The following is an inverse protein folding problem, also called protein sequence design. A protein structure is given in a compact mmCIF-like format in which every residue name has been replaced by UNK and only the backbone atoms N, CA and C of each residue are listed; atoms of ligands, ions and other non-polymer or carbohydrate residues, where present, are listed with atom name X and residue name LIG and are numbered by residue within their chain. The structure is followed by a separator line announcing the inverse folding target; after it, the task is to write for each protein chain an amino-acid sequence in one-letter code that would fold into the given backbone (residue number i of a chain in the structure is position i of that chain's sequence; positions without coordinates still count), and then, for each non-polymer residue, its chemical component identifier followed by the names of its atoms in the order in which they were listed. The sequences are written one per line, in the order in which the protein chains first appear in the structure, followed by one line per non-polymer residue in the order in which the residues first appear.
data_IF_025591875757
#
_entry.id   IF_025591875757
#
_cell.length_a   1.000
_cell.length_b   1.000
_cell.length_c   1.000
_cell.angle_alpha   90.00
_cell.angle_beta   90.00
_cell.angle_gamma   90.00
#
_symmetry.space_group_name_H-M   'P 1'
#
loop_
_entity.id
_entity.type
_entity.pdbx_description
1 polymer ?
#
# COMPACT_ATOMS: atom_id res chain seq x y z
N UNK A 1 9.74 11.32 -16.22
CA UNK A 1 8.30 11.59 -15.99
C UNK A 1 7.93 10.50 -14.60
N UNK A 2 6.59 11.32 -14.39
CA UNK A 2 6.30 10.67 -12.91
C UNK A 2 5.73 9.29 -13.13
N UNK A 3 6.20 8.27 -12.14
CA UNK A 3 6.01 7.01 -12.36
C UNK A 3 3.81 6.91 -12.18
N UNK A 4 3.22 6.02 -13.04
CA UNK A 4 1.64 5.87 -12.74
C UNK A 4 1.66 5.31 -11.68
N UNK A 5 2.71 4.87 -10.70
CA UNK A 5 2.33 3.76 -9.39
C UNK A 5 3.67 4.14 -8.69
N UNK A 6 4.05 4.41 -7.42
CA UNK A 6 4.75 4.87 -6.22
C UNK A 6 4.52 4.42 -4.80
N UNK A 7 5.19 3.22 -4.81
CA UNK A 7 4.95 3.10 -3.48
C UNK A 7 6.32 3.68 -2.54
N UNK A 8 5.98 4.36 -1.13
CA UNK A 8 7.11 4.16 -0.52
C UNK A 8 6.42 3.75 1.39
N UNK A 9 7.70 3.78 2.27
CA UNK A 9 7.15 3.99 3.41
C UNK A 9 8.91 2.64 4.43
N UNK A 10 8.86 2.22 5.44
CA UNK A 10 9.75 1.90 5.69
C UNK A 10 10.48 0.50 5.50
N UNK A 11 11.12 -0.05 5.06
CA UNK A 11 11.84 -1.12 5.09
C UNK A 11 12.01 -2.35 6.20
N UNK A 12 12.23 -1.42 7.17
CA UNK A 12 12.23 -2.32 8.97
C UNK A 12 12.12 -1.22 10.04
N UNK A 13 11.05 -2.25 10.64
CA UNK A 13 10.23 -1.55 12.04
C UNK A 13 10.25 -2.54 12.72
N UNK A 14 10.74 -2.05 14.14
CA UNK A 14 11.00 -2.45 15.62
C UNK A 14 9.16 -3.26 15.93
N UNK A 15 9.50 -4.43 16.09
CA UNK A 15 8.11 -5.30 16.85
C UNK A 15 7.61 -3.63 17.39
N UNK A 16 6.32 -3.78 17.52
CA UNK A 16 4.89 -3.10 18.33
C UNK A 16 5.19 -1.85 17.57
N UNK A 17 5.66 -1.71 16.48
CA UNK A 17 6.00 -0.02 16.40
C UNK A 17 5.14 0.06 15.14
N UNK A 18 4.37 0.80 14.08
CA UNK A 18 3.56 1.04 13.36
C UNK A 18 4.09 0.59 12.05
N UNK A 19 3.43 -0.27 11.05
CA UNK A 19 3.95 -0.07 9.50
C UNK A 19 2.82 0.99 8.94
N UNK A 20 3.48 1.70 8.09
CA UNK A 20 2.79 3.11 7.01
C UNK A 20 3.60 2.64 5.86
N UNK A 21 2.85 2.10 4.87
CA UNK A 21 3.01 2.45 3.68
C UNK A 21 2.08 3.29 2.88
N UNK A 22 2.20 3.86 2.01
CA UNK A 22 1.48 4.75 0.99
C UNK A 22 2.14 4.22 -0.21
N UNK A 23 0.94 4.07 -1.54
CA UNK A 23 0.79 3.81 -2.57
C UNK A 23 0.44 5.04 -3.21
N UNK A 24 1.05 5.75 -4.10
CA UNK A 24 0.36 7.27 -5.13
C UNK A 24 0.23 6.32 -6.39
N UNK A 25 -0.97 6.94 -6.37
CA UNK A 25 -1.33 6.07 -8.19
C UNK A 25 -1.65 7.17 -8.90
N UNK A 26 -1.99 7.91 -10.29
CA UNK A 26 -1.76 8.96 -11.21
C UNK A 26 -2.24 8.15 -12.24
N UNK A 27 -3.50 8.36 -12.72
CA UNK A 27 -4.66 7.49 -14.40
C UNK A 27 -4.38 8.78 -15.05
N UNK A 28 -5.01 8.92 -16.01
CA UNK A 28 -5.40 9.93 -16.83
C UNK A 28 -6.64 10.46 -16.39
N UNK A 29 -6.96 11.76 -16.72
CA UNK A 29 -8.32 12.71 -16.43
C UNK A 29 -9.33 11.47 -17.08
N UNK A 30 -10.64 11.72 -16.51
CA UNK A 30 -11.92 10.43 -16.51
C UNK A 30 -11.77 9.30 -16.23
N UNK A 31 -10.63 8.53 -15.94
CA UNK A 31 -10.19 7.12 -15.75
C UNK A 31 -10.37 7.09 -14.09
N UNK A 32 -11.52 6.30 -13.47
CA UNK A 32 -11.71 6.01 -12.06
C UNK A 32 -9.85 5.43 -11.44
N UNK A 33 -9.43 6.24 -11.21
CA UNK A 33 -8.33 5.94 -9.83
C UNK A 33 -8.70 5.32 -8.84
N UNK A 34 -8.17 3.71 -8.80
CA UNK A 34 -8.54 2.55 -7.63
C UNK A 34 -7.24 1.91 -6.85
N UNK A 35 -6.61 1.48 -5.95
CA UNK A 35 -5.50 0.21 -5.77
C UNK A 35 -5.76 -1.05 -5.32
N UNK A 36 -5.38 -1.69 -5.28
CA UNK A 36 -5.54 -2.77 -5.04
C UNK A 36 -4.04 -3.20 -4.53
N UNK A 37 -4.79 -3.72 -2.71
CA UNK A 37 -3.23 -4.11 -1.84
C UNK A 37 -3.29 -5.59 -2.06
N UNK A 38 -1.95 -6.05 -2.00
CA UNK A 38 -1.54 -7.58 -1.78
C UNK A 38 -0.13 -7.68 -0.53
N UNK A 39 -0.02 -8.95 0.10
CA UNK A 39 0.87 -8.81 0.61
C UNK A 39 1.52 -10.55 0.13
N UNK A 40 2.80 -10.65 -0.15
CA UNK A 40 3.03 -12.11 -0.84
C UNK A 40 2.53 -12.75 -1.70
N UNK A 41 1.43 -11.84 -2.51
CA UNK A 41 0.82 -12.52 -3.61
C UNK A 41 -0.73 -12.64 -3.76
N UNK A 42 -1.15 -12.34 -2.01
CA UNK A 42 -2.52 -12.59 -1.32
C UNK A 42 -2.62 -11.69 -1.47
N UNK A 43 -4.26 -11.42 -1.59
CA UNK A 43 -4.44 -9.70 -1.62
C UNK A 43 -5.10 -9.43 -0.17
N UNK A 44 -5.13 -8.16 0.35
CA UNK A 44 -5.76 -7.81 1.24
C UNK A 44 -7.28 -7.38 1.25
N UNK A 45 -7.64 -8.04 1.83
CA UNK A 45 -9.09 -7.83 2.17
C UNK A 45 -9.55 -8.16 3.90
N UNK A 46 -10.48 -6.91 4.20
CA UNK A 46 -10.98 -7.22 5.47
C UNK A 46 -11.45 -8.53 6.71
N UNK A 47 -11.43 -10.00 5.58
CA UNK A 47 -11.38 -11.00 6.06
C UNK A 47 -10.58 -11.61 6.53
N UNK A 48 -9.24 -11.46 6.03
CA UNK A 48 -8.06 -12.15 6.03
C UNK A 48 -6.87 -11.47 6.72
N UNK A 49 -7.28 -9.92 6.57
CA UNK A 49 -6.45 -9.12 6.88
C UNK A 49 -6.74 -7.66 8.22
N UNK A 50 -7.70 -8.46 9.18
CA UNK A 50 -8.34 -7.54 9.95
C UNK A 50 -7.48 -6.54 10.76
N UNK A 51 -6.15 -6.89 10.89
CA UNK A 51 -5.17 -5.52 11.57
C UNK A 51 -4.62 -4.50 10.67
N UNK A 52 -5.31 -4.88 9.94
CA UNK A 52 -4.85 -3.57 8.37
C UNK A 52 -5.65 -2.40 8.19
N UNK A 53 -5.49 -1.54 8.32
CA UNK A 53 -6.12 -0.04 7.52
C UNK A 53 -6.04 -0.06 6.31
N UNK A 54 -6.74 0.08 5.33
CA UNK A 54 -6.62 1.11 4.25
C UNK A 54 -7.09 2.31 4.19
N UNK A 55 -6.71 3.80 3.82
CA UNK A 55 -7.24 4.71 4.01
C UNK A 55 -6.72 5.63 2.51
N UNK A 56 -7.93 5.51 1.47
CA UNK A 56 -8.01 6.40 0.26
C UNK A 56 -7.83 7.96 0.57
N UNK A 57 -6.78 8.46 -0.33
CA UNK A 57 -7.05 9.94 -0.20
C UNK A 57 -6.81 10.73 -1.54
N UNK A 58 -7.95 11.00 -2.38
CA UNK A 58 -8.33 11.60 -3.30
C UNK A 58 -8.21 12.79 -3.83
N UNK A 59 -7.38 13.27 -4.94
CA UNK A 59 -6.52 14.76 -5.13
C UNK A 59 -7.22 14.64 -6.35
N UNK A 60 -8.31 15.28 -6.49
CA UNK A 60 -9.50 15.60 -7.65
C UNK A 60 -8.67 16.01 -8.76
N UNK A 61 -8.31 17.87 -8.29
CA UNK A 61 -7.59 18.17 -9.40
C UNK A 61 -6.23 17.99 -10.33
N UNK A 62 -5.83 16.55 -9.52
CA UNK A 62 -4.34 15.81 -9.98
C UNK A 62 -4.67 14.68 -10.28
N UNK A 63 -6.44 14.09 -10.46
CA UNK A 63 -6.34 12.82 -10.68
C UNK A 63 -5.53 11.80 -9.55
N UNK A 64 -5.07 12.43 -8.55
CA UNK A 64 -3.80 11.22 -8.19
C UNK A 64 -4.91 10.60 -6.70
N UNK A 65 -4.35 9.28 -7.11
CA UNK A 65 -4.79 8.61 -5.33
C UNK A 65 -3.63 8.14 -4.68
N UNK A 66 -4.20 8.81 -3.14
CA UNK A 66 -2.95 8.07 -2.16
C UNK A 66 -3.91 7.13 -1.43
N UNK A 67 -3.24 5.65 -1.78
CA UNK A 67 -3.69 4.64 -1.05
C UNK A 67 -2.74 4.36 0.69
N UNK A 68 -2.95 4.83 2.05
CA UNK A 68 -2.51 4.44 3.13
C UNK A 68 -2.59 3.20 3.79
N UNK A 69 -1.86 2.32 3.44
CA UNK A 69 -1.54 0.98 4.15
C UNK A 69 -1.53 0.84 6.01
N UNK A 70 -2.17 0.90 6.75
CA UNK A 70 -1.44 0.99 8.11
C UNK A 70 -1.64 -0.47 8.81
N UNK A 71 -0.76 -0.94 9.49
CA UNK A 71 -0.70 -1.70 10.80
C UNK A 71 -0.36 -0.95 12.32
N UNK A 72 -1.19 -1.31 12.99
CA UNK A 72 -0.73 -0.18 14.10
C UNK A 72 0.44 -0.14 15.14
N UNK A 73 0.11 -1.79 15.77
CA UNK A 73 1.12 -2.44 16.29
C UNK A 73 1.76 -3.86 15.86
N UNK A 74 3.07 -3.49 14.89
CA UNK A 74 3.52 -4.77 14.29
C UNK A 74 3.81 -5.69 14.89
N UNK A 75 3.92 -7.10 13.94
CA UNK A 75 4.41 -8.35 14.60
C UNK A 75 5.18 -9.05 13.55
N UNK A 76 5.90 -9.87 14.04
CA UNK A 76 6.87 -10.58 13.04
C UNK A 76 5.77 -11.44 11.93
N UNK A 77 4.64 -11.81 12.36
CA UNK A 77 3.74 -12.31 10.96
C UNK A 77 3.64 -10.92 9.62
N UNK A 78 3.47 -9.77 10.07
CA UNK A 78 3.12 -8.91 9.46
C UNK A 78 4.69 -8.89 8.24
N UNK A 79 5.94 -9.36 8.34
CA UNK A 79 6.83 -9.50 7.57
C UNK A 79 6.54 -9.62 6.56
N UNK A 80 6.98 -9.20 5.33
CA UNK A 80 6.65 -9.23 3.55
C UNK A 80 6.61 -8.66 2.89
N UNK A 81 6.31 -8.91 1.65
CA UNK A 81 6.23 -8.02 0.42
C UNK A 81 5.18 -7.69 0.34
N UNK A 82 5.29 -6.09 0.49
CA UNK A 82 3.50 -5.56 -0.13
C UNK A 82 3.45 -4.83 -1.37
N UNK A 83 2.76 -4.95 -2.09
CA UNK A 83 2.22 -4.63 -3.36
C UNK A 83 1.15 -3.61 -3.98
N UNK A 84 1.33 -3.13 -4.42
CA UNK A 84 0.22 -1.71 -4.36
C UNK A 84 -0.07 -2.12 -6.25
N UNK A 85 -1.34 -2.59 -6.65
CA UNK A 85 -1.57 -2.84 -7.95
C UNK A 85 -2.81 -1.91 -8.37
N UNK A 86 -2.49 -0.88 -9.70
CA UNK A 86 -3.34 0.11 -10.59
C UNK A 86 -4.05 -0.53 -11.23
N UNK A 87 -5.63 -0.39 -12.07
CA UNK A 87 -6.49 -1.03 -12.64
C UNK A 87 -5.62 -1.42 -14.15
N UNK A 88 -5.09 -0.45 -14.30
CA UNK A 88 -3.86 -0.97 -15.93
C UNK A 88 -3.12 -1.90 -15.80
N UNK A 89 -2.70 -2.59 -14.28
CA UNK A 89 -1.57 -3.85 -14.11
C UNK A 89 -0.18 -2.81 -13.54
N UNK A 90 -0.37 -1.67 -13.69
CA UNK A 90 1.06 -0.79 -13.34
C UNK A 90 0.97 -1.26 -11.70
N UNK A 91 2.55 -1.72 -11.23
CA UNK A 91 2.97 -2.55 -9.89
C UNK A 91 3.63 -1.88 -9.58
N UNK A 92 3.89 -2.22 -7.83
CA UNK A 92 5.43 -1.07 -6.82
C UNK A 92 4.98 -1.78 -5.85
N UNK A 93 5.98 -2.24 -5.26
CA UNK A 93 6.36 -3.32 -4.05
C UNK A 93 7.99 -2.78 -2.93
N UNK A 94 7.19 -2.85 -2.29
CA UNK A 94 8.55 -2.44 -0.91
C UNK A 94 8.23 -4.04 0.29
N UNK A 95 9.28 -4.20 0.48
CA UNK A 95 9.74 -5.50 1.47
C UNK A 95 9.65 -5.07 2.59
N UNK A 96 9.08 -5.26 3.69
CA UNK A 96 8.76 -4.69 5.20
C UNK A 96 9.47 -6.01 6.11
N UNK A 97 10.24 -5.75 6.86
CA UNK A 97 11.15 -6.58 7.78
C UNK A 97 10.54 -6.32 9.18
N UNK A 98 9.98 -7.13 9.98
CA UNK A 98 9.51 -6.27 11.80
C UNK A 98 10.75 -7.22 12.19
N UNK A 99 11.51 -6.41 13.22
CA UNK A 99 12.93 -6.71 13.82
C UNK A 99 12.24 -7.39 15.51
N UNK A 100 12.56 -8.24 15.87
CA UNK A 100 12.54 -8.85 17.15
C UNK A 100 13.43 -8.35 18.14
#
# INVERSE_FOLDING_TARGET
TRPPIAISGKNYVEMGHAITIFCNATEPPGTPVTIDWFKDGDTIDYIKYKHVVITNYHLVETNVLVSELLIDRSQPRDTGTYICRSPRGHIDSIKVTVLS
#
